data_IF_938075276471
#
_entry.id   IF_938075276471
#
_cell.length_a   1.000
_cell.length_b   1.000
_cell.length_c   1.000
_cell.angle_alpha   90.00
_cell.angle_beta   90.00
_cell.angle_gamma   90.00
#
_symmetry.space_group_name_H-M   'P 1'
#
loop_
_entity.id
_entity.type
_entity.pdbx_description
1 polymer ?
#
# COMPACT_ATOMS: atom_id res chain seq x y z
N UNK A 1 32.83 -3.84 18.32
CA UNK A 1 31.52 -4.31 18.31
C UNK A 1 30.47 -3.29 18.21
N UNK A 2 29.56 -4.08 17.03
CA UNK A 2 29.07 -2.65 16.50
C UNK A 2 26.91 -2.84 16.90
N UNK A 3 26.96 -1.61 17.48
CA UNK A 3 26.10 -1.36 18.44
C UNK A 3 25.09 -1.25 17.17
N UNK A 4 24.41 -2.85 16.50
CA UNK A 4 22.98 -2.56 16.05
C UNK A 4 21.99 -1.75 16.89
N UNK A 5 21.63 -0.78 16.36
CA UNK A 5 20.54 0.41 16.47
C UNK A 5 19.04 -0.52 16.33
N UNK A 6 18.29 -1.05 16.81
CA UNK A 6 17.36 -1.48 16.78
C UNK A 6 16.90 -0.59 16.14
N UNK A 7 15.78 -0.45 14.19
CA UNK A 7 14.99 0.43 13.92
C UNK A 7 13.79 0.86 15.00
N UNK A 8 13.68 1.99 15.91
CA UNK A 8 12.31 2.37 16.50
C UNK A 8 11.32 2.29 15.70
N UNK A 9 10.47 1.90 16.25
CA UNK A 9 8.95 1.17 15.35
C UNK A 9 8.51 2.18 14.43
N UNK A 10 8.38 2.01 13.53
CA UNK A 10 7.41 2.55 12.64
C UNK A 10 6.29 2.70 12.97
N UNK A 11 5.54 3.42 13.34
CA UNK A 11 4.00 3.49 13.20
C UNK A 11 3.25 3.60 11.67
N UNK A 12 2.42 2.63 11.72
CA UNK A 12 1.97 2.49 10.69
C UNK A 12 0.44 2.55 10.89
N UNK A 13 -0.56 3.23 10.92
CA UNK A 13 -2.01 3.57 11.07
C UNK A 13 -2.81 3.21 9.76
N UNK A 14 -3.67 2.32 10.05
CA UNK A 14 -4.84 1.95 8.69
C UNK A 14 -5.93 3.22 9.09
N UNK A 15 -6.05 4.29 8.33
CA UNK A 15 -7.20 5.34 8.34
C UNK A 15 -7.96 5.24 7.27
N UNK A 16 -9.36 4.88 7.39
CA UNK A 16 -10.92 5.29 6.68
C UNK A 16 -10.44 6.27 6.32
N UNK A 17 -10.66 6.70 4.87
CA UNK A 17 -11.37 8.26 4.25
C UNK A 17 -12.63 8.00 3.52
N UNK A 18 -13.47 9.48 3.45
CA UNK A 18 -14.61 9.37 2.36
C UNK A 18 -13.43 8.98 1.16
N UNK A 19 -14.21 8.91 0.10
CA UNK A 19 -13.94 9.14 -1.19
C UNK A 19 -13.24 10.56 -1.82
N UNK A 20 -14.12 11.30 -1.32
CA UNK A 20 -13.41 12.90 -1.94
C UNK A 20 -12.27 13.26 -1.10
N UNK A 21 -11.44 12.38 -0.01
CA UNK A 21 -10.16 12.63 0.17
C UNK A 21 -9.35 11.79 -0.92
N UNK A 22 -9.28 10.45 -1.17
CA UNK A 22 -8.96 9.98 -2.00
C UNK A 22 -8.48 11.19 -3.71
N UNK A 23 -9.63 11.64 -4.28
CA UNK A 23 -9.83 12.19 -5.26
C UNK A 23 -8.79 13.22 -5.33
N UNK A 24 -9.06 13.95 -3.82
CA UNK A 24 -8.01 14.95 -3.70
C UNK A 24 -6.37 14.67 -3.79
N UNK A 25 -5.93 13.89 -3.34
CA UNK A 25 -4.59 12.98 -2.90
C UNK A 25 -4.32 12.41 -4.04
N UNK A 26 -5.38 11.98 -5.22
CA UNK A 26 -4.51 12.04 -6.49
C UNK A 26 -4.80 12.54 -7.00
N UNK A 27 -5.50 14.12 -7.16
CA UNK A 27 -5.09 15.13 -8.24
C UNK A 27 -4.02 15.40 -7.91
N UNK A 28 -3.74 16.05 -5.92
CA UNK A 28 -2.32 16.06 -5.44
C UNK A 28 -0.83 15.52 -6.39
N UNK A 29 -0.82 14.40 -5.85
CA UNK A 29 -0.13 13.41 -6.48
C UNK A 29 0.13 13.43 -8.13
N UNK A 30 -0.75 13.81 -9.04
CA UNK A 30 -0.68 14.63 -10.39
C UNK A 30 0.04 15.65 -10.74
N UNK A 31 -0.38 16.61 -9.50
CA UNK A 31 0.20 17.97 -9.67
C UNK A 31 1.65 18.29 -9.20
N UNK A 32 2.24 16.54 -8.37
CA UNK A 32 3.11 17.23 -7.43
C UNK A 32 4.41 15.63 -8.08
N UNK A 33 5.57 16.17 -7.29
CA UNK A 33 6.84 15.16 -7.29
C UNK A 33 6.55 13.96 -6.19
N UNK A 34 5.38 14.53 -5.56
CA UNK A 34 5.72 13.49 -4.05
C UNK A 34 4.83 12.47 -4.02
N UNK A 35 5.34 11.00 -3.43
CA UNK A 35 3.62 10.22 -3.48
C UNK A 35 2.92 10.03 -2.58
N UNK A 36 1.45 9.79 -2.84
CA UNK A 36 -0.04 9.35 -1.54
C UNK A 36 0.53 9.66 -0.51
N UNK A 37 1.53 8.59 0.02
CA UNK A 37 1.98 8.55 1.68
C UNK A 37 2.72 9.73 2.01
N UNK A 38 4.10 10.72 0.86
CA UNK A 38 4.19 11.79 1.53
C UNK A 38 3.37 13.17 1.47
N UNK A 39 2.59 13.07 1.03
CA UNK A 39 1.78 13.90 0.91
C UNK A 39 0.67 13.95 1.61
N UNK A 40 -0.16 12.62 2.28
CA UNK A 40 -0.55 12.38 3.71
C UNK A 40 0.09 12.34 5.33
N UNK A 41 1.77 12.17 4.86
CA UNK A 41 2.37 12.56 5.85
C UNK A 41 2.43 14.19 6.46
N UNK A 42 2.93 14.85 4.74
CA UNK A 42 2.52 16.25 4.72
C UNK A 42 1.58 16.94 5.51
N UNK A 43 0.40 16.67 5.01
CA UNK A 43 -0.52 17.47 5.82
C UNK A 43 -0.83 17.01 7.31
N UNK A 44 -0.43 16.12 7.54
CA UNK A 44 -0.47 15.52 9.28
C UNK A 44 0.93 16.55 10.04
N UNK A 45 1.84 16.61 9.16
CA UNK A 45 2.99 16.98 9.71
C UNK A 45 2.49 18.54 9.97
N UNK A 46 1.76 19.17 8.51
CA UNK A 46 1.65 20.88 9.09
C UNK A 46 0.43 20.58 9.61
N UNK A 47 -0.72 20.42 9.92
CA UNK A 47 -1.75 20.24 10.92
C UNK A 47 -1.72 20.56 11.81
N UNK A 48 0.08 19.68 12.42
CA UNK A 48 0.03 20.13 14.06
C UNK A 48 0.42 21.56 14.61
N UNK A 49 0.80 22.03 13.33
CA UNK A 49 1.73 24.00 13.95
C UNK A 49 -0.05 24.68 12.99
N UNK A 50 -0.68 24.23 12.76
CA UNK A 50 -2.19 25.10 12.04
C UNK A 50 -3.00 24.98 13.11
N UNK A 51 -3.04 26.71 13.13
CA UNK A 51 -4.77 26.96 13.97
C UNK A 51 -5.69 27.07 13.87
N UNK A 52 -5.96 26.51 12.15
CA UNK A 52 -7.52 26.07 12.11
C UNK A 52 -7.92 24.15 12.79
N UNK A 53 -6.48 23.61 12.36
CA UNK A 53 -6.46 22.14 12.76
C UNK A 53 -6.53 22.30 14.94
N UNK A 54 -6.06 23.43 15.22
CA UNK A 54 -5.94 23.30 16.72
C UNK A 54 -7.37 23.61 17.20
N UNK A 55 -8.43 24.29 16.55
CA UNK A 55 -9.95 25.56 16.50
C UNK A 55 -10.36 23.98 16.43
N UNK A 56 -10.58 22.88 14.93
CA UNK A 56 -11.04 22.08 14.40
C UNK A 56 -11.17 21.16 15.86
N UNK A 57 -10.24 21.12 16.34
CA UNK A 57 -9.96 19.95 17.50
C UNK A 57 -10.77 20.66 19.21
N UNK A 58 -10.52 21.63 19.20
CA UNK A 58 -11.22 22.36 20.63
C UNK A 58 -12.51 21.99 21.28
N UNK A 59 -13.42 21.95 20.08
CA UNK A 59 -14.84 20.99 21.53
C UNK A 59 -14.23 19.39 21.84
N UNK A 60 -13.34 18.96 20.88
CA UNK A 60 -13.19 17.33 21.53
C UNK A 60 -11.96 17.38 22.43
N UNK A 61 -11.66 18.04 23.25
CA UNK A 61 -10.27 17.99 24.30
C UNK A 61 -10.92 17.70 25.42
N UNK A 62 -10.10 17.05 26.14
CA UNK A 62 -10.12 16.53 27.60
C UNK A 62 -9.38 18.08 28.33
N UNK A 63 -9.75 17.68 29.51
CA UNK A 63 -8.86 18.56 30.48
C UNK A 63 -7.41 18.66 30.55
N UNK A 64 -6.87 18.48 29.53
CA UNK A 64 -5.01 18.59 29.42
C UNK A 64 -4.90 19.34 28.49
N UNK A 65 -3.54 19.84 28.54
CA UNK A 65 -3.87 20.70 27.34
C UNK A 65 -3.09 19.97 25.87
N UNK A 66 -3.38 20.62 24.80
CA UNK A 66 -2.68 20.76 23.54
C UNK A 66 -1.87 20.39 23.34
N UNK A 67 -0.90 19.28 23.08
CA UNK A 67 0.40 18.87 22.60
C UNK A 67 1.14 19.47 21.64
N UNK A 68 1.91 20.21 22.06
CA UNK A 68 3.11 20.52 20.68
C UNK A 68 3.76 20.15 20.19
N UNK A 69 4.10 19.98 18.66
CA UNK A 69 4.74 19.51 18.12
C UNK A 69 6.11 19.22 18.52
N UNK A 70 6.92 17.88 18.38
CA UNK A 70 8.27 18.46 18.53
C UNK A 70 9.53 19.01 17.40
N UNK A 71 9.01 18.57 16.34
CA UNK A 71 9.23 19.08 14.88
C UNK A 71 8.85 20.62 14.68
N UNK A 72 9.37 21.04 14.23
CA UNK A 72 10.08 22.33 13.72
C UNK A 72 8.76 22.05 11.92
N UNK A 73 8.31 22.97 11.35
CA UNK A 73 8.19 23.53 10.17
C UNK A 73 9.31 23.75 8.84
N UNK A 74 10.11 23.92 9.14
CA UNK A 74 11.83 23.41 8.36
C UNK A 74 11.81 21.92 8.85
N UNK A 75 11.52 21.06 9.56
CA UNK A 75 11.91 19.39 9.61
C UNK A 75 11.76 18.72 8.90
N UNK A 76 11.90 18.92 7.13
CA UNK A 76 11.11 18.37 6.15
C UNK A 76 11.62 16.94 6.16
N UNK A 77 12.61 16.33 6.71
CA UNK A 77 12.90 14.98 6.66
C UNK A 77 11.94 13.96 7.59
N UNK A 78 11.22 14.80 8.62
CA UNK A 78 10.34 14.11 9.12
C UNK A 78 9.14 13.46 8.82
N UNK A 79 8.91 14.13 7.10
CA UNK A 79 7.51 14.12 6.35
C UNK A 79 8.06 13.48 5.39
N UNK A 80 9.03 13.37 4.47
CA UNK A 80 9.59 13.10 3.68
C UNK A 80 9.77 12.11 3.20
N UNK A 81 10.81 11.41 4.42
CA UNK A 81 11.55 10.15 4.83
C UNK A 81 10.57 9.37 5.49
N UNK A 82 10.44 8.08 5.24
CA UNK A 82 9.19 7.29 5.25
C UNK A 82 10.59 6.22 6.78
N UNK A 83 11.78 6.28 6.45
CA UNK A 83 12.72 6.10 7.35
C UNK A 83 14.03 6.68 7.44
N UNK A 84 14.81 7.64 7.84
CA UNK A 84 15.57 8.31 7.45
C UNK A 84 16.86 6.39 7.52
N UNK A 85 17.50 6.28 6.51
CA UNK A 85 18.02 4.80 6.40
C UNK A 85 18.92 5.59 5.88
N UNK A 86 19.88 5.50 6.81
CA UNK A 86 21.61 5.74 7.11
C UNK A 86 21.90 4.83 5.37
N UNK A 87 22.55 5.62 4.93
CA UNK A 87 23.03 5.05 3.27
C UNK A 87 23.99 3.98 3.75
N UNK A 88 23.38 2.94 3.62
CA UNK A 88 24.55 1.93 3.10
C UNK A 88 23.25 0.80 2.38
N UNK A 89 24.97 0.20 1.78
CA UNK A 89 23.57 -1.13 0.62
C UNK A 89 23.35 -2.23 0.92
N UNK A 90 22.65 -2.70 -0.25
CA UNK A 90 21.97 -3.68 -0.57
C UNK A 90 21.81 -4.96 0.83
N UNK A 91 20.20 -5.39 0.87
CA UNK A 91 20.18 -6.80 0.58
C UNK A 91 18.37 -6.97 0.82
N UNK A 92 18.29 -7.69 -0.73
CA UNK A 92 16.69 -8.33 -0.98
C UNK A 92 16.63 -9.00 0.28
N UNK A 93 15.69 -9.52 1.06
CA UNK A 93 15.09 -10.90 1.28
C UNK A 93 13.68 -11.27 1.41
N UNK A 94 13.85 -12.38 0.61
CA UNK A 94 12.51 -13.07 0.07
C UNK A 94 11.57 -13.66 1.22
N UNK A 95 10.20 -13.24 1.53
CA UNK A 95 9.39 -13.56 2.67
C UNK A 95 9.70 -15.17 2.34
N UNK A 96 9.58 -16.47 2.99
CA UNK A 96 10.15 -17.71 3.17
C UNK A 96 8.65 -17.77 4.14
N UNK A 97 7.82 -18.43 4.05
CA UNK A 97 6.61 -18.90 4.21
C UNK A 97 5.95 -20.39 3.49
N UNK A 98 7.27 -21.51 4.28
CA UNK A 98 7.46 -22.36 3.81
C UNK A 98 5.41 -23.57 3.59
N UNK A 99 5.35 -24.12 3.18
CA UNK A 99 4.73 -25.34 3.29
C UNK A 99 5.14 -26.13 1.92
N UNK A 100 6.04 -27.11 2.23
CA UNK A 100 6.40 -28.52 1.61
C UNK A 100 4.90 -29.35 1.48
N UNK A 101 4.28 -29.92 0.16
CA UNK A 101 4.40 -31.36 0.13
C UNK A 101 4.89 -31.23 -1.52
N UNK A 102 5.88 -32.30 -1.53
CA UNK A 102 6.48 -32.82 -2.53
C UNK A 102 5.72 -33.49 -3.33
N UNK A 103 5.17 -33.89 -4.59
CA UNK A 103 5.67 -34.78 -5.39
C UNK A 103 5.84 -34.62 -7.36
N UNK A 104 6.92 -35.17 -7.49
CA UNK A 104 8.22 -35.42 -8.35
C UNK A 104 6.80 -36.43 -9.51
N UNK A 105 6.67 -36.49 -10.61
CA UNK A 105 7.63 -36.37 -11.62
C UNK A 105 7.10 -36.85 -13.09
N UNK A 106 7.06 -35.52 -14.05
CA UNK A 106 7.63 -35.96 -15.59
C UNK A 106 6.33 -35.97 -16.68
N UNK A 107 6.67 -35.73 -17.78
CA UNK A 107 6.17 -35.03 -18.81
C UNK A 107 5.36 -36.05 -20.22
N UNK A 108 4.43 -35.43 -20.79
CA UNK A 108 4.57 -36.42 -21.92
C UNK A 108 3.45 -35.39 -23.17
N UNK A 109 4.15 -35.62 -24.18
CA UNK A 109 4.06 -34.46 -24.94
C UNK A 109 3.39 -35.16 -26.34
N UNK A 110 2.60 -34.08 -27.65
CA UNK A 110 1.69 -34.51 -28.51
C UNK A 110 0.81 -35.37 -29.00
N UNK A 111 0.01 -33.98 -28.88
CA UNK A 111 -1.02 -34.07 -30.58
C UNK A 111 -1.54 -33.03 -30.98
N UNK A 112 -1.43 -32.55 -32.34
CA UNK A 112 -2.42 -31.84 -33.11
C UNK A 112 -3.99 -32.38 -32.91
N UNK A 113 -4.46 -31.77 -33.51
CA UNK A 113 -6.16 -31.91 -34.27
C UNK A 113 -6.38 -30.64 -34.73
N UNK A 114 -6.76 -30.28 -36.16
CA UNK A 114 -7.11 -29.33 -36.82
C UNK A 114 -8.27 -28.49 -36.48
N UNK A 115 -8.15 -26.95 -36.05
CA UNK A 115 -8.98 -26.03 -36.69
C UNK A 115 -10.73 -26.49 -37.08
N UNK A 116 -11.55 -25.87 -36.35
CA UNK A 116 -12.68 -25.74 -37.21
C UNK A 116 -13.30 -24.02 -36.52
N UNK A 117 -14.37 -23.96 -37.34
CA UNK A 117 -13.90 -21.92 -37.86
C UNK A 117 -14.84 -21.41 -36.11
N UNK A 118 -13.99 -20.36 -35.77
CA UNK A 118 -14.31 -19.42 -34.87
C UNK A 118 -16.14 -18.28 -35.26
N UNK A 119 -16.40 -18.05 -34.49
CA UNK A 119 -17.12 -16.91 -34.62
C UNK A 119 -16.70 -16.45 -33.35
N UNK A 120 -16.41 -15.08 -33.23
CA UNK A 120 -16.16 -14.21 -32.06
C UNK A 120 -17.21 -13.83 -31.40
N UNK A 121 -17.21 -13.73 -29.79
CA UNK A 121 -17.69 -12.86 -28.65
C UNK A 121 -18.93 -13.98 -27.76
N UNK A 122 -18.85 -15.43 -28.10
CA UNK A 122 -20.42 -16.31 -27.52
C UNK A 122 -19.06 -16.48 -25.77
N UNK A 123 -20.25 -16.36 -24.81
CA UNK A 123 -19.90 -16.26 -23.51
C UNK A 123 -20.61 -17.84 -23.09
N UNK A 124 -19.70 -18.73 -22.99
CA UNK A 124 -19.98 -20.51 -22.55
C UNK A 124 -19.95 -20.25 -21.08
N UNK A 125 -20.98 -20.49 -20.41
CA UNK A 125 -21.01 -20.83 -18.99
C UNK A 125 -20.66 -22.68 -19.13
N UNK A 126 -20.25 -23.07 -18.46
CA UNK A 126 -19.91 -24.79 -17.83
C UNK A 126 -20.02 -24.52 -16.61
N UNK A 127 -20.79 -25.47 -15.33
CA UNK A 127 -20.69 -25.97 -14.39
C UNK A 127 -20.15 -27.02 -14.35
N UNK A 128 -19.35 -26.79 -12.72
CA UNK A 128 -18.30 -28.05 -12.45
C UNK A 128 -19.18 -28.88 -11.61
N UNK A 129 -18.69 -30.20 -11.24
CA UNK A 129 -19.77 -30.90 -10.59
C UNK A 129 -19.00 -30.97 -9.23
N UNK A 130 -18.09 -29.95 -8.71
CA UNK A 130 -17.09 -29.51 -7.39
C UNK A 130 -18.10 -27.67 -7.24
N UNK A 131 -19.35 -27.56 -7.48
CA UNK A 131 -19.82 -26.22 -7.72
C UNK A 131 -19.15 -25.13 -7.86
N UNK A 132 -18.22 -24.66 -8.76
CA UNK A 132 -17.76 -23.62 -9.46
C UNK A 132 -18.30 -23.50 -10.85
N UNK A 133 -18.42 -22.62 -11.23
CA UNK A 133 -18.64 -21.85 -13.10
C UNK A 133 -17.50 -21.15 -13.23
N UNK A 134 -17.44 -21.94 -14.41
CA UNK A 134 -16.25 -20.95 -15.22
C UNK A 134 -16.99 -20.41 -16.31
N UNK A 135 -17.31 -19.24 -16.64
CA UNK A 135 -16.89 -18.17 -18.22
C UNK A 135 -15.90 -18.61 -19.00
N UNK A 136 -16.06 -18.53 -20.63
CA UNK A 136 -14.89 -18.76 -21.20
C UNK A 136 -16.25 -17.62 -22.30
N UNK A 137 -15.07 -16.69 -22.55
CA UNK A 137 -15.22 -15.42 -24.02
C UNK A 137 -14.03 -15.89 -24.91
N UNK A 138 -14.31 -15.93 -25.89
CA UNK A 138 -13.52 -16.68 -27.41
C UNK A 138 -13.53 -15.03 -28.16
#
# INVERSE_FOLDING_TARGET
MVYQRKLKDVYRPTVRYDASYRDYVNDLFRATKLDRNQLIRAALFIAAHSDDYATLLKPYMKDVPMPRPKWSVSDHAVWLEQSPVNREEGRDVTHGGEAQIRREEKPVEVRRVEQESRRVGEVHQVRQPNGGIKLFIQ
#
